data_IF_595447965216
#
_entry.id   IF_595447965216
#
_cell.length_a   1.000
_cell.length_b   1.000
_cell.length_c   1.000
_cell.angle_alpha   90.00
_cell.angle_beta   90.00
_cell.angle_gamma   90.00
#
_symmetry.space_group_name_H-M   'P 1'
#
loop_
_entity.id
_entity.type
_entity.pdbx_description
1 polymer ?
#
# COMPACT_ATOMS: atom_id res chain seq x y z
N UNK A 1 23.31 -18.10 13.45
CA UNK A 1 22.12 -17.86 12.29
C UNK A 1 22.34 -16.77 11.46
N UNK A 2 22.71 -16.67 10.41
CA UNK A 2 24.02 -15.35 10.15
C UNK A 2 23.72 -14.07 9.63
N UNK A 3 23.52 -13.27 10.29
CA UNK A 3 23.83 -11.81 9.93
C UNK A 3 24.55 -11.78 8.67
N UNK A 4 24.59 -11.88 7.46
CA UNK A 4 25.49 -11.21 6.49
C UNK A 4 25.67 -9.75 7.41
N UNK A 5 25.56 -9.00 8.26
CA UNK A 5 26.56 -8.05 8.91
C UNK A 5 27.70 -8.00 10.14
N UNK A 6 27.36 -9.41 10.60
CA UNK A 6 28.18 -9.49 11.79
C UNK A 6 29.76 -9.86 11.40
N UNK A 7 30.01 -10.11 9.89
CA UNK A 7 31.32 -9.77 9.59
C UNK A 7 31.72 -8.75 9.52
N UNK A 8 32.91 -8.15 10.41
CA UNK A 8 33.46 -6.91 10.08
C UNK A 8 34.12 -6.72 9.05
N UNK A 9 32.94 -6.14 8.23
CA UNK A 9 33.67 -5.24 6.79
C UNK A 9 33.77 -4.15 7.04
N UNK A 10 35.25 -3.68 6.56
CA UNK A 10 35.72 -2.59 6.18
C UNK A 10 34.63 -1.17 6.97
N UNK A 11 34.60 -0.35 7.69
CA UNK A 11 33.71 0.83 8.27
C UNK A 11 33.16 1.56 7.15
N UNK A 12 33.80 1.59 6.00
CA UNK A 12 33.49 2.24 4.66
C UNK A 12 32.33 2.29 3.97
N UNK A 13 32.33 0.79 3.75
CA UNK A 13 31.24 0.02 2.64
C UNK A 13 29.78 -0.32 3.22
N UNK A 14 29.84 -0.51 4.82
CA UNK A 14 28.78 -0.65 5.85
C UNK A 14 27.78 0.55 5.82
N UNK A 15 28.91 1.86 5.83
CA UNK A 15 28.07 3.36 6.36
C UNK A 15 27.58 3.81 5.01
N UNK A 16 28.59 3.77 3.46
CA UNK A 16 27.68 4.24 2.50
C UNK A 16 25.88 3.02 2.05
N UNK A 17 26.23 1.70 2.55
CA UNK A 17 24.90 0.92 2.57
C UNK A 17 24.45 1.49 3.22
N UNK A 18 24.45 1.60 4.39
CA UNK A 18 23.22 2.77 5.28
C UNK A 18 22.64 3.96 4.96
N UNK A 19 23.56 4.94 4.58
CA UNK A 19 23.38 6.12 4.31
C UNK A 19 22.90 5.48 2.41
N UNK A 20 22.47 4.86 1.89
CA UNK A 20 22.30 4.65 0.33
C UNK A 20 20.60 4.53 1.02
N UNK A 21 20.35 3.39 1.70
CA UNK A 21 19.44 2.95 2.21
C UNK A 21 18.34 3.96 2.79
N UNK A 22 18.69 4.80 3.32
CA UNK A 22 18.02 6.02 4.08
C UNK A 22 18.02 6.78 3.30
N UNK A 23 18.50 7.14 2.18
CA UNK A 23 18.33 8.71 1.38
C UNK A 23 17.69 7.69 0.07
N UNK A 24 17.20 6.78 0.08
CA UNK A 24 16.93 5.69 -0.86
C UNK A 24 15.61 5.92 -1.15
N UNK A 25 14.46 5.92 -0.17
CA UNK A 25 13.27 5.67 0.32
C UNK A 25 12.84 7.58 -0.20
N UNK A 26 12.61 8.51 0.68
CA UNK A 26 12.67 9.75 0.16
C UNK A 26 12.97 10.03 -1.12
N UNK A 27 14.21 10.26 -1.76
CA UNK A 27 14.39 10.32 -3.05
C UNK A 27 13.80 9.70 -4.39
N UNK A 28 13.17 8.07 -4.40
CA UNK A 28 12.17 7.71 -4.88
C UNK A 28 10.74 8.33 -4.79
N UNK A 29 10.37 8.50 -3.83
CA UNK A 29 9.14 9.66 -3.43
C UNK A 29 9.00 10.90 -3.96
N UNK A 30 10.17 11.32 -3.62
CA UNK A 30 10.18 12.72 -3.82
C UNK A 30 10.36 12.76 -5.88
N UNK A 31 11.16 12.12 -6.47
CA UNK A 31 11.37 11.92 -7.79
C UNK A 31 9.88 11.31 -8.36
N UNK A 32 9.67 10.45 -8.24
CA UNK A 32 8.56 9.64 -8.51
C UNK A 32 7.16 10.38 -8.27
N UNK A 33 7.29 11.25 -7.12
CA UNK A 33 5.74 12.03 -7.12
C UNK A 33 6.12 13.49 -7.65
N UNK A 34 7.24 14.30 -7.77
CA UNK A 34 7.50 14.90 -8.20
C UNK A 34 7.05 14.69 -9.69
N UNK A 35 7.80 14.08 -10.52
CA UNK A 35 7.30 13.52 -11.84
C UNK A 35 5.66 13.65 -12.22
N UNK A 36 5.14 13.13 -10.86
CA UNK A 36 3.53 12.99 -11.30
C UNK A 36 2.76 14.08 -10.96
N UNK A 37 3.29 14.85 -10.12
CA UNK A 37 2.85 16.49 -9.83
C UNK A 37 2.76 16.96 -10.91
N UNK A 38 4.40 17.05 -11.57
CA UNK A 38 4.46 17.69 -12.70
C UNK A 38 4.16 17.71 -14.17
N UNK A 39 3.93 16.32 -14.29
CA UNK A 39 2.49 15.47 -15.63
C UNK A 39 1.41 16.25 -15.50
N UNK A 40 1.20 16.71 -13.97
CA UNK A 40 -0.77 16.57 -13.63
C UNK A 40 -0.39 17.94 -14.04
N UNK A 41 0.63 19.00 -13.51
CA UNK A 41 0.43 20.49 -13.68
C UNK A 41 0.44 20.61 -15.16
N UNK A 42 0.76 19.65 -15.99
CA UNK A 42 1.29 20.06 -17.52
C UNK A 42 -0.24 19.52 -18.49
N UNK A 43 -1.22 18.74 -18.44
CA UNK A 43 -1.96 17.84 -18.57
C UNK A 43 -2.91 17.46 -17.60
N UNK A 44 -3.75 18.51 -17.46
CA UNK A 44 -4.91 17.77 -16.52
C UNK A 44 -5.74 17.17 -16.48
N UNK A 45 -6.03 16.09 -15.59
CA UNK A 45 -7.16 15.13 -15.93
C UNK A 45 -8.16 16.10 -16.05
N UNK A 46 -9.28 15.58 -17.39
CA UNK A 46 -10.69 15.95 -17.96
C UNK A 46 -11.39 15.08 -16.89
N UNK A 47 -12.24 15.88 -15.56
CA UNK A 47 -13.42 15.31 -14.79
C UNK A 47 -14.35 14.08 -15.45
N UNK A 48 -14.48 14.46 -16.85
CA UNK A 48 -15.27 13.62 -17.51
C UNK A 48 -15.52 12.35 -17.67
N UNK A 49 -14.48 11.79 -17.37
CA UNK A 49 -13.92 10.08 -17.82
C UNK A 49 -13.16 9.33 -16.74
N UNK A 50 -13.52 9.63 -15.02
CA UNK A 50 -13.33 9.28 -13.73
C UNK A 50 -13.73 7.67 -14.34
N UNK A 51 -14.70 7.41 -15.15
CA UNK A 51 -15.43 6.08 -15.53
C UNK A 51 -14.39 4.93 -16.12
N UNK A 52 -13.32 4.74 -16.45
CA UNK A 52 -12.25 3.89 -16.94
C UNK A 52 -11.40 3.51 -16.49
N UNK A 53 -10.35 3.89 -14.99
CA UNK A 53 -9.31 3.98 -15.72
C UNK A 53 -8.09 3.71 -14.75
N UNK A 54 -8.78 2.99 -13.70
CA UNK A 54 -8.07 3.06 -11.92
C UNK A 54 -7.40 1.07 -12.02
N UNK A 55 -7.64 0.65 -12.96
CA UNK A 55 -7.31 -0.73 -13.57
C UNK A 55 -6.46 -1.03 -13.75
N UNK A 56 -4.96 -1.67 -13.82
CA UNK A 56 -4.02 -1.59 -14.62
C UNK A 56 -4.37 -2.23 -15.65
N UNK A 57 -5.26 -3.16 -15.66
CA UNK A 57 -5.51 -4.03 -16.76
C UNK A 57 -6.71 -3.51 -17.80
N UNK A 58 -7.90 -2.99 -17.32
CA UNK A 58 -8.34 -2.16 -17.86
C UNK A 58 -8.11 -1.09 -19.12
N UNK A 59 -6.94 -0.53 -18.33
CA UNK A 59 -6.55 0.17 -19.52
C UNK A 59 -5.31 0.04 -20.72
N UNK A 60 -4.76 -1.31 -20.58
CA UNK A 60 -4.14 -1.91 -21.51
C UNK A 60 -4.52 -2.36 -22.40
N UNK A 61 -6.04 -2.63 -22.41
CA UNK A 61 -7.27 -3.14 -23.41
C UNK A 61 -7.57 -1.85 -23.91
N UNK A 62 -7.73 -0.85 -23.20
CA UNK A 62 -8.44 0.53 -23.81
C UNK A 62 -7.48 1.65 -24.37
N UNK A 63 -6.28 0.75 -24.96
CA UNK A 63 -5.07 1.47 -25.76
C UNK A 63 -5.92 2.11 -27.14
N UNK A 64 -7.53 1.73 -26.95
CA UNK A 64 -7.83 2.79 -28.46
C UNK A 64 -8.82 3.92 -27.61
N UNK A 65 -7.63 5.25 -28.04
CA UNK A 65 -7.92 6.41 -27.22
C UNK A 65 -8.07 7.12 -26.22
N UNK A 66 -7.33 6.79 -24.92
CA UNK A 66 -7.35 7.24 -23.59
C UNK A 66 -6.12 7.41 -23.45
N UNK A 67 -5.89 9.16 -23.41
CA UNK A 67 -4.76 9.54 -22.68
C UNK A 67 -3.50 8.68 -22.25
N UNK A 68 -2.43 8.38 -22.88
CA UNK A 68 -1.02 8.09 -22.96
C UNK A 68 -0.26 8.57 -21.25
N UNK A 69 -0.93 10.06 -21.23
CA UNK A 69 -0.39 10.72 -20.17
C UNK A 69 -0.93 10.18 -18.87
N UNK A 70 -2.10 10.12 -18.67
CA UNK A 70 -2.39 9.69 -17.50
C UNK A 70 -1.76 8.54 -16.71
N UNK A 71 -1.44 7.31 -18.15
CA UNK A 71 -0.64 6.31 -17.88
C UNK A 71 0.83 6.63 -16.82
N UNK A 72 1.51 7.63 -18.18
CA UNK A 72 3.04 8.29 -17.62
C UNK A 72 2.87 8.38 -16.27
N UNK A 73 1.47 9.16 -15.90
CA UNK A 73 1.59 10.17 -14.43
C UNK A 73 1.87 8.69 -13.12
N UNK A 74 0.79 7.73 -13.15
CA UNK A 74 0.69 6.82 -12.58
C UNK A 74 1.35 5.75 -12.50
N UNK A 75 1.39 4.66 -13.51
CA UNK A 75 2.41 3.64 -13.96
C UNK A 75 3.75 3.94 -13.81
N UNK A 76 4.27 5.01 -14.42
CA UNK A 76 5.42 4.94 -14.56
C UNK A 76 6.39 5.42 -12.90
N UNK A 77 5.79 6.17 -12.25
CA UNK A 77 6.52 6.14 -10.78
C UNK A 77 6.20 5.10 -10.31
N UNK A 78 5.20 3.94 -10.16
CA UNK A 78 4.74 2.77 -9.69
C UNK A 78 5.84 1.97 -9.84
N UNK A 79 6.17 1.58 -11.44
CA UNK A 79 7.09 0.45 -12.32
C UNK A 79 8.62 0.91 -11.66
N UNK A 80 8.80 2.23 -11.48
CA UNK A 80 10.27 2.91 -11.44
C UNK A 80 10.72 2.28 -9.16
N UNK A 81 9.44 2.31 -8.35
CA UNK A 81 9.40 2.51 -7.81
C UNK A 81 9.93 0.80 -7.17
N UNK A 82 8.70 -0.19 -7.63
CA UNK A 82 8.94 -1.45 -7.71
C UNK A 82 10.15 -1.80 -8.21
N UNK A 83 10.64 -1.56 -9.27
CA UNK A 83 11.86 -1.64 -10.08
C UNK A 83 13.08 -1.54 -8.73
N UNK A 84 13.02 -0.27 -7.98
CA UNK A 84 13.82 0.22 -7.17
C UNK A 84 13.84 -0.87 -5.66
N UNK A 85 12.95 -0.62 -5.45
CA UNK A 85 12.31 -1.73 -4.16
C UNK A 85 13.20 -3.03 -4.12
N UNK A 86 12.47 -3.83 -5.42
CA UNK A 86 13.10 -5.15 -5.97
C UNK A 86 14.85 -5.19 -5.54
N UNK A 87 15.58 -3.85 -6.45
CA UNK A 87 16.89 -4.46 -6.47
C UNK A 87 16.98 -3.67 -5.02
N UNK A 88 16.67 -3.12 -4.39
CA UNK A 88 17.41 -2.56 -2.88
C UNK A 88 16.95 -4.05 -2.08
N UNK A 89 15.85 -4.92 -2.31
CA UNK A 89 16.08 -6.70 -1.60
C UNK A 89 16.82 -7.21 -2.14
N UNK A 90 17.28 -7.07 -3.64
CA UNK A 90 18.48 -7.74 -4.02
C UNK A 90 20.04 -7.53 -3.59
N UNK A 91 20.06 -6.47 -3.13
CA UNK A 91 21.11 -6.03 -2.86
C UNK A 91 21.90 -5.65 -1.26
N UNK A 92 20.50 -5.57 -0.49
CA UNK A 92 20.72 -4.88 0.84
C UNK A 92 19.18 -5.42 1.43
N UNK A 93 18.72 -7.23 1.34
CA UNK A 93 17.96 -7.32 2.37
C UNK A 93 18.29 -7.59 3.50
N UNK A 94 16.86 -7.33 4.14
CA UNK A 94 16.69 -7.12 5.72
C UNK A 94 16.70 -8.68 6.22
N UNK A 95 16.23 -9.46 5.29
CA UNK A 95 16.27 -11.12 5.43
C UNK A 95 16.60 -12.13 4.46
N UNK A 96 17.76 -12.82 4.64
CA UNK A 96 18.18 -13.67 3.32
C UNK A 96 17.31 -14.44 3.29
N UNK A 97 16.41 -15.08 4.10
CA UNK A 97 15.17 -15.54 4.35
C UNK A 97 13.93 -15.74 3.60
N UNK A 98 13.82 -14.19 3.39
CA UNK A 98 12.27 -14.03 2.46
C UNK A 98 12.63 -13.89 1.49
N UNK A 99 14.25 -14.09 0.60
CA UNK A 99 13.95 -14.37 -0.53
C UNK A 99 13.04 -15.46 -1.21
N UNK A 100 11.89 -14.47 -2.25
CA UNK A 100 10.90 -15.15 -2.45
C UNK A 100 11.41 -16.03 -3.61
N UNK A 101 10.47 -17.57 -3.67
CA UNK A 101 10.53 -18.55 -4.82
C UNK A 101 9.70 -18.86 -6.00
N UNK A 102 10.03 -18.38 -7.07
CA UNK A 102 9.26 -18.03 -7.91
C UNK A 102 8.03 -18.63 -8.10
N UNK A 103 7.83 -20.26 -8.11
CA UNK A 103 6.54 -21.42 -8.02
C UNK A 103 5.82 -21.31 -6.72
N UNK A 104 6.96 -20.89 -5.53
CA UNK A 104 6.27 -21.34 -3.77
C UNK A 104 5.50 -19.62 -3.61
N UNK A 105 5.91 -18.32 -3.99
CA UNK A 105 5.74 -17.34 -3.75
C UNK A 105 5.15 -16.25 -4.86
N UNK A 106 5.89 -16.15 -5.67
CA UNK A 106 5.69 -15.02 -6.67
C UNK A 106 4.64 -15.47 -7.57
N UNK A 107 4.55 -16.36 -8.12
CA UNK A 107 3.48 -16.98 -9.22
C UNK A 107 1.88 -16.89 -8.54
N UNK A 108 1.84 -17.28 -7.06
CA UNK A 108 0.85 -16.91 -7.04
C UNK A 108 0.61 -15.26 -6.83
N UNK A 109 1.45 -14.97 -5.67
CA UNK A 109 0.94 -13.39 -6.23
C UNK A 109 0.88 -11.99 -7.69
N UNK A 110 1.81 -12.49 -8.13
CA UNK A 110 1.22 -11.83 -9.62
C UNK A 110 -0.57 -12.82 -9.86
N UNK A 111 -0.35 -14.21 -9.84
CA UNK A 111 -1.98 -14.98 -10.18
C UNK A 111 -2.85 -13.84 -9.62
N UNK A 112 -2.96 -13.68 -8.50
CA UNK A 112 -3.60 -12.85 -7.62
C UNK A 112 -3.62 -11.15 -8.04
N UNK A 113 -2.46 -10.52 -8.06
CA UNK A 113 -2.60 -9.48 -8.69
C UNK A 113 -3.44 -9.15 -10.35
N UNK A 114 -3.08 -10.09 -10.70
CA UNK A 114 -3.61 -9.92 -12.29
C UNK A 114 -5.18 -10.58 -11.96
N UNK A 115 -5.54 -11.30 -11.02
CA UNK A 115 -6.92 -11.59 -10.69
C UNK A 115 -7.76 -10.33 -10.19
N UNK A 116 -7.05 -9.51 -9.46
CA UNK A 116 -7.61 -8.80 -8.39
C UNK A 116 -7.46 -7.55 -9.56
N UNK A 117 -6.88 -7.38 -10.59
CA UNK A 117 -6.62 -6.02 -11.68
C UNK A 117 -8.14 -6.43 -12.63
N UNK A 118 -8.00 -7.08 -13.03
CA UNK A 118 -9.18 -8.06 -13.98
C UNK A 118 -10.56 -7.75 -13.21
N UNK A 119 -10.68 -8.40 -11.56
CA UNK A 119 -12.00 -8.13 -11.25
C UNK A 119 -12.23 -6.58 -10.54
N UNK A 120 -10.77 -5.29 -10.56
CA UNK A 120 -10.80 -4.53 -10.22
C UNK A 120 -12.25 -3.33 -10.57
N UNK A 121 -12.68 -3.89 -11.97
CA UNK A 121 -13.84 -3.73 -12.54
C UNK A 121 -15.19 -3.29 -11.35
N UNK A 122 -15.71 -3.80 -10.63
CA UNK A 122 -16.46 -3.35 -9.87
C UNK A 122 -16.86 -2.82 -8.77
N UNK A 123 -15.32 -2.43 -8.07
CA UNK A 123 -15.31 -1.40 -6.98
C UNK A 123 -15.46 0.21 -7.43
N UNK A 124 -15.26 0.11 -8.81
CA UNK A 124 -15.37 1.64 -9.45
C UNK A 124 -16.87 1.71 -9.76
N UNK A 125 -17.71 0.97 -10.02
CA UNK A 125 -19.47 1.19 -9.59
C UNK A 125 -19.78 1.78 -8.90
N UNK A 126 -19.22 1.12 -7.11
CA UNK A 126 -19.28 1.71 -6.38
C UNK A 126 -18.87 3.01 -6.01
N UNK A 127 -17.89 3.18 -6.06
CA UNK A 127 -17.10 4.69 -5.72
C UNK A 127 -17.96 5.59 -6.74
N UNK A 128 -18.35 5.35 -7.75
CA UNK A 128 -19.68 6.10 -9.06
C UNK A 128 -20.79 6.28 -8.46
N UNK A 129 -21.36 5.13 -7.62
CA UNK A 129 -22.82 5.10 -7.29
C UNK A 129 -22.48 5.95 -5.95
N UNK A 130 -21.54 5.97 -5.07
CA UNK A 130 -21.25 7.04 -3.93
C UNK A 130 -21.00 8.46 -4.24
N UNK A 131 -19.76 8.46 -5.00
CA UNK A 131 -20.02 9.84 -6.05
C UNK A 131 -21.26 10.48 -6.43
N UNK A 132 -21.81 9.81 -6.91
CA UNK A 132 -23.48 10.48 -7.68
C UNK A 132 -24.36 10.52 -6.38
N UNK A 133 -24.65 9.81 -5.22
CA UNK A 133 -25.13 10.15 -4.14
C UNK A 133 -24.12 11.30 -3.40
N UNK A 134 -23.26 11.63 -2.97
CA UNK A 134 -22.38 12.40 -2.53
C UNK A 134 -22.43 13.88 -3.33
N UNK A 135 -22.73 14.00 -4.89
CA UNK A 135 -22.37 15.32 -6.08
C UNK A 135 -23.73 15.07 -5.39
N UNK A 136 -24.92 14.75 -5.63
CA UNK A 136 -26.84 14.62 -4.67
C UNK A 136 -26.38 15.89 -3.45
N UNK A 137 -25.65 15.48 -2.23
CA UNK A 137 -25.98 15.94 -1.25
C UNK A 137 -25.00 17.20 -1.41
N UNK A 138 -23.79 17.04 -2.04
CA UNK A 138 -22.88 19.19 -2.66
C UNK A 138 -23.70 19.37 -3.04
N UNK A 139 -24.82 19.41 -4.56
CA UNK A 139 -25.89 19.94 -5.26
C UNK A 139 -26.72 20.62 -4.17
N UNK A 140 -26.80 19.93 -2.82
CA UNK A 140 -28.19 20.25 -2.22
C UNK A 140 -27.52 21.04 -1.09
N UNK A 141 -26.48 21.16 -1.04
CA UNK A 141 -26.15 22.44 0.33
C UNK A 141 -25.07 23.50 -0.63
N UNK A 142 -24.95 23.33 -2.21
CA UNK A 142 -24.16 24.25 -2.76
C UNK A 142 -23.17 24.75 -2.57
N UNK A 143 -22.03 23.72 -1.74
CA UNK A 143 -20.48 23.98 -1.34
C UNK A 143 -19.96 23.09 -1.75
N UNK A 144 -19.14 22.97 -2.26
CA UNK A 144 -17.52 21.93 -2.26
C UNK A 144 -17.23 22.51 -1.01
N UNK A 145 -16.79 21.20 -0.19
CA UNK A 145 -16.38 21.19 1.39
C UNK A 145 -14.99 20.92 0.74
N UNK A 146 -14.63 20.39 -0.44
CA UNK A 146 -13.01 20.52 -0.18
C UNK A 146 -12.40 21.71 -0.65
N UNK A 147 -10.91 21.96 -0.42
CA UNK A 147 -10.20 23.41 -0.42
C UNK A 147 -9.78 23.18 -1.64
N UNK A 148 -10.51 22.94 -3.04
CA UNK A 148 -9.84 23.17 -4.21
C UNK A 148 -9.37 23.95 -4.84
N UNK A 149 -9.32 25.25 -3.97
CA UNK A 149 -8.56 26.34 -4.27
C UNK A 149 -6.97 26.14 -3.84
N UNK A 150 -6.67 25.23 -2.67
CA UNK A 150 -5.37 25.24 -2.01
C UNK A 150 -4.37 24.36 -3.11
N UNK A 151 -2.85 24.45 -2.92
CA UNK A 151 -2.24 23.91 -3.79
C UNK A 151 -2.36 22.05 -3.85
N UNK A 152 -1.90 21.93 -5.11
CA UNK A 152 -2.45 20.56 -5.13
C UNK A 152 -1.61 19.32 -3.93
N UNK A 153 -0.48 19.26 -3.79
CA UNK A 153 0.07 18.83 -2.94
C UNK A 153 -0.77 19.52 -1.54
N UNK A 154 -1.03 19.90 -0.84
CA UNK A 154 -1.50 20.11 0.21
C UNK A 154 -3.20 19.48 0.14
N UNK A 155 -3.30 19.78 -0.70
CA UNK A 155 -4.76 18.68 -1.04
C UNK A 155 -4.90 17.48 -1.06
N UNK A 156 -3.38 16.98 -1.56
CA UNK A 156 -3.10 15.33 -1.39
C UNK A 156 -2.20 15.28 -0.08
N UNK A 157 -1.85 15.73 0.44
CA UNK A 157 -1.91 16.03 2.17
C UNK A 157 -3.07 15.66 2.80
N UNK A 158 -3.74 16.47 2.59
CA UNK A 158 -5.24 16.32 3.19
C UNK A 158 -6.20 15.04 3.17
N UNK A 159 -6.00 14.74 1.80
CA UNK A 159 -6.90 13.35 1.16
C UNK A 159 -6.11 12.33 2.04
N UNK A 160 -4.81 12.57 2.24
CA UNK A 160 -4.00 10.90 2.69
C UNK A 160 -4.25 10.85 4.30
N UNK A 161 -4.00 12.32 4.68
CA UNK A 161 -4.39 12.31 6.42
C UNK A 161 -6.47 12.10 6.64
N UNK A 162 -7.25 11.76 5.54
CA UNK A 162 -8.46 11.54 5.65
C UNK A 162 -8.78 10.29 5.07
N UNK A 163 -7.83 9.92 4.54
CA UNK A 163 -8.19 8.42 3.90
C UNK A 163 -7.60 7.27 4.77
N UNK A 164 -6.54 8.02 5.56
CA UNK A 164 -5.48 7.40 6.90
C UNK A 164 -7.09 7.10 7.64
N UNK A 165 -7.24 7.99 8.09
CA UNK A 165 -8.27 7.75 9.74
C UNK A 165 -9.08 6.36 9.23
N UNK A 166 -9.54 6.53 7.87
CA UNK A 166 -10.85 5.38 8.04
C UNK A 166 -10.12 4.50 7.57
N UNK A 167 -8.77 3.76 6.78
CA UNK A 167 -8.76 2.90 6.58
C UNK A 167 -7.70 2.73 7.93
N UNK A 168 -7.24 3.41 9.01
CA UNK A 168 -7.20 2.85 10.11
C UNK A 168 -7.84 1.87 10.55
N UNK A 169 -9.20 2.66 10.71
CA UNK A 169 -10.45 1.81 11.69
C UNK A 169 -10.54 0.53 11.22
N UNK A 170 -10.84 0.22 9.52
CA UNK A 170 -10.93 -0.79 8.90
C UNK A 170 -9.92 -1.70 9.15
N UNK A 171 -9.17 -1.37 9.41
CA UNK A 171 -7.75 -2.28 9.17
C UNK A 171 -7.69 -2.55 10.88
N UNK A 172 -7.98 -1.77 11.50
CA UNK A 172 -7.63 -2.50 13.02
C UNK A 172 -9.07 -3.25 13.13
N UNK A 173 -9.87 -3.19 12.66
CA UNK A 173 -11.48 -3.86 12.44
C UNK A 173 -10.95 -5.26 12.00
N UNK A 174 -10.64 -5.16 10.97
CA UNK A 174 -9.97 -6.39 9.95
C UNK A 174 -9.02 -7.71 11.18
N UNK A 175 -8.20 -7.00 11.90
CA UNK A 175 -7.93 -7.53 13.36
C UNK A 175 -7.88 -7.80 14.31
N UNK A 176 -9.32 -7.23 14.92
CA UNK A 176 -9.81 -7.42 16.07
C UNK A 176 -11.03 -8.29 16.04
N UNK A 177 -11.53 -8.37 14.50
CA UNK A 177 -13.11 -8.72 14.36
C UNK A 177 -12.72 -10.01 13.09
N UNK A 178 -12.87 -11.08 14.17
CA UNK A 178 -12.77 -12.99 13.28
C UNK A 178 -13.55 -12.27 12.03
N UNK A 179 -14.79 -12.01 11.46
CA UNK A 179 -15.30 -12.26 9.82
C UNK A 179 -14.31 -11.26 9.27
N UNK A 180 -13.91 -10.10 9.95
CA UNK A 180 -12.98 -9.36 8.60
C UNK A 180 -11.35 -9.65 8.65
N UNK A 181 -10.87 -10.35 9.67
CA UNK A 181 -9.36 -11.35 9.98
C UNK A 181 -9.73 -12.05 8.99
N UNK A 182 -10.44 -13.20 8.58
CA UNK A 182 -10.64 -14.50 7.57
C UNK A 182 -10.28 -13.86 6.29
N UNK A 183 -10.74 -12.29 6.24
CA UNK A 183 -10.50 -12.06 4.76
C UNK A 183 -8.93 -11.35 4.82
N UNK A 184 -9.00 -10.34 5.75
CA UNK A 184 -7.34 -9.62 6.01
C UNK A 184 -6.19 -10.75 6.23
N UNK A 185 -6.39 -12.03 6.66
CA UNK A 185 -5.30 -12.73 6.91
C UNK A 185 -4.73 -13.59 5.52
N UNK A 186 -5.58 -13.38 4.49
CA UNK A 186 -4.86 -13.58 2.82
C UNK A 186 -3.62 -12.53 2.58
N UNK A 187 -3.98 -10.99 3.22
CA UNK A 187 -2.60 -10.29 3.61
C UNK A 187 -1.48 -11.03 3.92
N UNK A 188 -1.75 -11.01 5.51
CA UNK A 188 -0.78 -11.39 6.41
C UNK A 188 0.18 -12.86 6.08
N UNK A 189 -0.53 -13.81 5.40
CA UNK A 189 -0.70 -15.05 5.18
C UNK A 189 0.56 -15.63 4.61
N UNK A 190 1.42 -14.73 4.04
CA UNK A 190 3.04 -14.95 3.58
C UNK A 190 3.74 -15.12 4.84
N UNK A 191 4.83 -16.27 4.45
CA UNK A 191 5.73 -16.38 5.68
C UNK A 191 6.91 -16.02 4.80
N UNK A 192 6.94 -15.15 3.78
CA UNK A 192 8.32 -14.29 3.32
C UNK A 192 7.56 -13.18 3.32
N UNK A 193 8.36 -11.63 3.57
CA UNK A 193 7.59 -10.37 3.35
C UNK A 193 8.96 -9.78 2.25
N UNK A 194 8.30 -9.53 1.23
CA UNK A 194 8.79 -8.68 0.39
C UNK A 194 7.70 -7.78 -0.56
N UNK A 195 8.56 -7.05 -1.65
CA UNK A 195 7.34 -5.82 -2.13
C UNK A 195 6.18 -6.18 -2.83
N UNK A 196 6.36 -7.73 -3.14
CA UNK A 196 5.14 -7.60 -4.40
C UNK A 196 3.90 -7.89 -3.34
N UNK A 197 4.30 -8.43 -2.15
CA UNK A 197 3.05 -8.62 -1.01
C UNK A 197 2.30 -7.84 -0.87
N UNK A 198 2.67 -6.50 -1.12
CA UNK A 198 1.93 -5.27 -0.70
C UNK A 198 0.61 -5.03 -1.84
N UNK A 199 0.70 -6.41 -2.60
CA UNK A 199 -0.17 -6.58 -3.65
C UNK A 199 -1.38 -8.03 -3.39
N UNK A 200 -0.94 -8.58 -2.53
CA UNK A 200 -1.79 -9.46 -1.76
C UNK A 200 -2.56 -9.45 -0.99
N UNK A 201 -3.79 -9.20 -1.35
CA UNK A 201 -5.47 -9.14 -0.75
C UNK A 201 -6.09 -10.09 -1.57
N UNK A 202 -7.38 -10.10 -0.11
CA UNK A 202 -8.71 -11.20 -1.05
C UNK A 202 -9.26 -9.59 -1.50
N UNK A 203 -10.03 -10.44 -2.68
CA UNK A 203 -11.28 -9.62 -3.12
C UNK A 203 -11.78 -8.50 -2.60
N UNK A 204 -12.14 -8.90 -1.61
CA UNK A 204 -12.86 -7.88 -0.13
C UNK A 204 -12.25 -6.76 0.11
N UNK A 205 -11.24 -7.16 0.48
CA UNK A 205 -10.08 -5.64 1.36
C UNK A 205 -9.59 -5.09 0.26
N UNK A 206 -9.92 -5.60 -1.31
CA UNK A 206 -9.51 -4.86 -2.79
C UNK A 206 -10.37 -4.27 -2.81
N UNK A 207 -11.51 -4.05 -2.62
CA UNK A 207 -13.11 -3.46 -2.44
C UNK A 207 -13.22 -1.95 -1.89
N UNK A 208 -13.03 -2.90 -0.30
CA UNK A 208 -13.18 -2.14 0.99
C UNK A 208 -12.79 -1.31 0.92
N UNK A 209 -11.04 -1.32 1.16
CA UNK A 209 -9.98 -0.41 1.24
C UNK A 209 -9.97 0.98 0.46
N UNK A 210 -10.14 0.84 -1.04
CA UNK A 210 -10.27 1.98 -1.56
C UNK A 210 -11.59 2.57 -1.97
N UNK A 211 -12.83 1.64 -1.82
CA UNK A 211 -14.24 2.95 -1.15
C UNK A 211 -13.89 3.83 0.12
N UNK A 212 -13.22 3.22 1.23
CA UNK A 212 -13.31 3.33 2.86
C UNK A 212 -12.41 4.81 2.13
N UNK A 213 -11.12 4.48 1.54
CA UNK A 213 -10.56 5.58 1.41
C UNK A 213 -10.78 7.17 0.60
N UNK A 214 -11.78 6.65 -0.42
CA UNK A 214 -11.71 7.56 -0.57
C UNK A 214 -13.34 8.40 -0.94
N UNK A 215 -14.26 7.85 -0.60
CA UNK A 215 -15.56 8.26 -0.55
C UNK A 215 -15.73 9.26 -0.04
N UNK A 216 -14.97 9.41 1.46
CA UNK A 216 -15.20 10.69 2.39
C UNK A 216 -14.37 11.79 1.47
N UNK A 217 -13.15 11.98 0.45
CA UNK A 217 -13.16 12.64 -0.60
C UNK A 217 -13.62 13.29 -1.50
N UNK A 218 -14.43 12.53 -2.02
CA UNK A 218 -15.12 12.00 -3.29
C UNK A 218 -16.66 13.19 -2.67
N UNK A 219 -17.18 12.77 -1.45
CA UNK A 219 -18.13 13.19 -0.85
C UNK A 219 -17.60 15.06 -0.60
N UNK A 220 -16.72 15.35 -0.70
CA UNK A 220 -16.37 16.55 0.27
C UNK A 220 -15.99 17.49 -1.18
N UNK A 221 -16.00 16.66 -2.68
CA UNK A 221 -15.63 17.24 -3.79
C UNK A 221 -14.48 17.40 -4.19
N UNK A 222 -13.57 16.06 -3.50
CA UNK A 222 -11.94 16.26 -4.31
C UNK A 222 -11.97 16.07 -5.66
N UNK A 223 -11.25 16.67 -6.33
CA UNK A 223 -10.89 16.56 -7.37
C UNK A 223 -10.04 14.87 -7.71
N UNK A 224 -10.03 14.35 -9.07
CA UNK A 224 -10.12 13.31 -9.85
C UNK A 224 -8.03 13.27 -9.59
N UNK A 225 -7.85 14.21 -9.98
CA UNK A 225 -6.14 14.60 -10.00
C UNK A 225 -5.50 14.02 -8.52
N UNK A 226 -6.24 14.84 -7.54
CA UNK A 226 -5.82 14.07 -5.92
C UNK A 226 -6.10 12.87 -5.64
N UNK A 227 -6.77 12.26 -5.99
CA UNK A 227 -7.01 10.76 -5.89
C UNK A 227 -5.97 10.14 -6.36
N UNK A 228 -6.04 10.35 -7.68
CA UNK A 228 -4.67 9.64 -8.83
C UNK A 228 -3.39 9.89 -8.11
N UNK A 229 -2.97 11.17 -7.47
CA UNK A 229 -2.15 11.82 -7.09
C UNK A 229 -1.74 10.62 -5.83
N UNK A 230 -2.67 11.08 -4.71
CA UNK A 230 -2.74 9.48 -3.22
C UNK A 230 -2.80 8.86 -4.03
N UNK A 231 -3.05 7.84 -4.69
CA UNK A 231 -3.04 6.41 -5.10
C UNK A 231 -1.79 5.98 -5.65
N UNK A 232 -0.94 6.79 -6.54
CA UNK A 232 0.15 6.89 -6.77
C UNK A 232 1.10 6.77 -5.38
N UNK A 233 1.06 8.03 -4.64
CA UNK A 233 2.14 7.84 -3.77
C UNK A 233 1.50 6.46 -2.93
N UNK A 234 0.31 6.06 -2.45
CA UNK A 234 -0.05 5.16 -1.82
C UNK A 234 0.77 3.68 -2.23
N UNK A 235 0.64 3.53 -3.54
CA UNK A 235 0.75 2.02 -4.15
C UNK A 235 2.58 1.69 -4.08
N UNK A 236 3.39 3.06 -4.84
CA UNK A 236 4.78 3.46 -4.38
C UNK A 236 5.05 3.09 -2.90
N UNK A 237 4.45 3.50 -1.90
CA UNK A 237 4.30 3.18 -0.23
C UNK A 237 4.33 2.23 -0.16
N UNK A 238 3.49 1.57 -0.16
CA UNK A 238 3.08 -0.02 -0.09
C UNK A 238 4.43 -0.88 -0.65
N UNK A 239 5.12 -0.45 -1.88
CA UNK A 239 6.03 -1.29 -1.95
C UNK A 239 7.18 -1.38 -1.29
N UNK A 240 7.21 -0.13 -0.49
CA UNK A 240 8.22 0.09 0.08
C UNK A 240 8.01 -0.56 1.32
N UNK A 241 6.82 -0.49 1.93
CA UNK A 241 6.37 -1.16 3.62
C UNK A 241 6.75 -2.64 3.44
N UNK A 242 6.32 -3.20 2.42
CA UNK A 242 6.41 -4.70 2.19
C UNK A 242 7.59 -4.96 1.91
N UNK A 243 8.93 -4.23 1.49
CA UNK A 243 9.90 -4.23 0.80
C UNK A 243 10.81 -5.11 2.19
N UNK A 244 11.79 -6.33 1.56
CA UNK A 244 12.63 -7.14 2.19
C UNK A 244 14.03 -6.28 2.17
N UNK A 245 14.33 -4.45 2.22
CA UNK A 245 15.10 -4.21 2.08
C UNK A 245 15.32 -3.61 3.52
N UNK A 246 16.98 -3.79 4.18
CA UNK A 246 17.51 -3.22 5.21
C UNK A 246 17.47 -1.81 5.09
N UNK A 247 16.54 -0.75 5.28
CA UNK A 247 16.39 0.27 5.49
C UNK A 247 15.98 0.74 6.94
N UNK A 248 16.56 1.81 6.98
CA UNK A 248 16.17 2.51 9.15
C UNK A 248 15.44 3.09 8.79
N UNK A 249 14.18 3.78 9.00
CA UNK A 249 13.53 4.94 9.31
C UNK A 249 13.73 6.30 9.97
N UNK A 250 14.04 5.46 11.33
CA UNK A 250 14.62 6.47 12.00
C UNK A 250 13.22 7.35 13.03
N UNK A 251 13.20 8.67 13.05
CA UNK A 251 12.39 9.50 13.35
C UNK A 251 10.92 9.80 12.24
N UNK A 252 11.66 8.64 10.46
CA UNK A 252 10.32 8.73 10.07
C UNK A 252 9.30 7.64 10.23
N UNK A 253 9.55 6.92 11.51
CA UNK A 253 8.69 5.46 11.51
C UNK A 253 7.33 6.76 12.89
N UNK A 254 7.83 7.87 13.04
CA UNK A 254 6.90 9.03 13.59
C UNK A 254 5.40 9.75 12.30
N UNK A 255 5.99 9.11 11.59
CA UNK A 255 5.20 9.91 10.40
C UNK A 255 4.87 9.04 9.37
N UNK A 256 5.44 7.96 8.95
CA UNK A 256 4.89 7.27 7.85
C UNK A 256 4.99 5.68 8.10
N UNK A 257 4.27 4.91 7.86
CA UNK A 257 4.22 3.41 8.29
C UNK A 257 5.21 2.71 7.15
N UNK A 258 6.22 2.76 8.07
CA UNK A 258 8.02 2.16 7.46
C UNK A 258 7.87 0.82 6.99
N UNK A 259 8.72 0.31 6.70
CA UNK A 259 9.21 -0.93 6.30
C UNK A 259 9.32 -1.52 7.46
N UNK A 260 9.86 -0.86 8.62
CA UNK A 260 10.55 -1.81 9.92
C UNK A 260 9.13 -1.80 10.44
N UNK A 261 7.93 -0.74 10.77
CA UNK A 261 6.87 -1.17 11.76
C UNK A 261 5.99 -2.20 10.72
N UNK A 262 6.23 -2.09 9.74
CA UNK A 262 4.99 -3.05 8.95
C UNK A 262 5.71 -4.35 8.62
N UNK A 263 6.90 -4.62 9.30
CA UNK A 263 7.20 -6.00 9.31
C UNK A 263 6.56 -6.66 10.84
N UNK A 264 6.98 -5.34 11.86
CA UNK A 264 6.01 -5.85 13.01
C UNK A 264 5.14 -5.88 12.85
N UNK A 265 4.32 -5.64 12.07
CA UNK A 265 2.69 -5.77 11.83
C UNK A 265 2.52 -7.36 11.33
N UNK A 266 3.21 -7.93 10.21
CA UNK A 266 3.71 -8.98 9.77
C UNK A 266 3.72 -10.17 10.53
N UNK A 267 3.92 -9.94 11.84
CA UNK A 267 5.07 -11.31 12.77
C UNK A 267 3.94 -11.82 12.98
N UNK A 268 3.98 -13.35 12.92
CA UNK A 268 3.02 -14.56 13.50
C UNK A 268 2.32 -14.02 14.64
N UNK A 269 3.05 -13.61 15.86
CA UNK A 269 2.97 -12.94 17.22
C UNK A 269 1.83 -11.90 17.10
N UNK A 270 0.62 -12.28 17.26
CA UNK A 270 -0.68 -11.62 17.32
C UNK A 270 -0.27 -10.26 18.38
N UNK A 271 0.21 -10.81 19.51
CA UNK A 271 0.40 -9.72 20.58
C UNK A 271 1.07 -7.99 19.90
N UNK A 272 2.27 -8.59 19.00
CA UNK A 272 3.06 -7.82 18.29
C UNK A 272 2.50 -7.41 17.14
N UNK A 273 1.66 -8.29 16.33
CA UNK A 273 1.23 -8.01 14.66
C UNK A 273 -0.27 -6.90 15.14
N UNK A 274 -0.88 -6.79 16.30
CA UNK A 274 -1.63 -5.80 16.74
C UNK A 274 -1.62 -4.94 16.67
N UNK A 275 -0.72 -4.20 16.00
CA UNK A 275 -0.40 -2.68 16.06
C UNK A 275 -0.13 -2.26 14.78
N UNK A 276 0.43 -0.72 14.65
CA UNK A 276 1.06 -0.30 13.66
C UNK A 276 0.17 -0.27 12.13
N UNK A 277 -1.13 -0.16 12.11
CA UNK A 277 -2.66 -0.25 11.31
C UNK A 277 -2.57 0.55 10.49
N UNK A 278 -1.54 1.86 10.60
CA UNK A 278 -1.54 2.85 9.48
C UNK A 278 -1.07 2.32 8.26
N UNK A 279 -1.89 2.48 6.91
CA UNK A 279 -1.58 1.93 5.81
C UNK A 279 -0.31 2.81 4.90
N UNK A 280 0.02 4.37 5.10
CA UNK A 280 0.50 5.62 4.73
C UNK A 280 1.15 6.02 5.75
N UNK A 281 0.63 6.56 6.37
CA UNK A 281 0.72 7.47 7.85
C UNK A 281 0.45 6.63 9.38
N UNK A 282 1.33 7.07 10.00
CA UNK A 282 1.62 6.25 11.34
C UNK A 282 0.52 7.40 12.55
N UNK A 283 0.21 8.15 12.49
CA UNK A 283 -0.35 9.40 13.00
C UNK A 283 -1.45 8.66 13.98
N UNK A 284 -2.41 8.08 13.12
CA UNK A 284 -3.64 7.26 14.43
C UNK A 284 -3.23 5.87 15.18
N UNK A 285 -1.95 5.65 14.41
CA UNK A 285 -1.68 4.30 15.62
C UNK A 285 -1.62 5.35 16.64
N UNK A 286 -0.55 6.66 16.84
CA UNK A 286 -0.32 7.20 17.66
C UNK A 286 -0.97 7.78 18.45
N UNK A 287 -2.26 8.64 18.00
CA UNK A 287 -3.40 8.87 18.56
C UNK A 287 -4.30 8.03 19.40
N UNK A 288 -3.92 6.62 19.00
CA UNK A 288 -5.39 5.39 19.55
C UNK A 288 -4.28 4.67 20.29
N UNK A 289 -3.03 4.99 20.06
CA UNK A 289 -1.78 3.86 21.10
C UNK A 289 -1.64 2.71 20.91
N UNK A 290 -1.71 2.24 19.53
CA UNK A 290 -1.28 0.93 18.69
C UNK A 290 0.20 1.09 18.10
N UNK A 291 0.74 2.80 17.83
CA UNK A 291 2.22 2.32 17.71
C UNK A 291 3.11 1.64 18.55
N UNK A 292 4.00 0.72 17.82
CA UNK A 292 5.42 0.00 18.13
C UNK A 292 6.07 -0.35 17.36
N UNK A 293 7.37 -0.05 18.37
CA UNK A 293 8.78 -0.49 17.25
C UNK A 293 9.22 -0.90 18.75
N UNK A 294 9.70 -2.19 18.79
CA UNK A 294 10.57 -2.97 19.74
C UNK A 294 12.03 -2.64 19.86
N UNK A 295 12.76 -3.20 20.55
CA UNK A 295 14.02 -2.47 21.11
C UNK A 295 14.78 -3.28 19.42
N UNK A 296 16.09 -3.01 19.29
CA UNK A 296 17.01 -3.30 17.79
C UNK A 296 17.48 -5.15 18.55
N UNK A 297 17.40 -5.48 19.54
CA UNK A 297 18.10 -6.69 19.94
C UNK A 297 16.80 -7.67 19.58
N UNK A 298 15.27 -7.08 19.45
CA UNK A 298 14.42 -8.16 18.56
C UNK A 298 14.35 -7.81 17.25
N UNK A 299 14.24 -8.80 16.28
CA UNK A 299 13.91 -9.40 15.11
C UNK A 299 12.87 -10.11 14.84
N UNK A 300 11.40 -9.41 13.72
CA UNK A 300 10.61 -9.81 13.23
C UNK A 300 10.60 -11.10 12.30
N UNK A 301 11.58 -12.02 13.02
CA UNK A 301 11.98 -13.18 12.19
C UNK A 301 10.85 -14.00 11.47
N UNK A 302 9.71 -14.48 12.22
CA UNK A 302 8.76 -15.11 12.00
C UNK A 302 7.74 -14.48 11.19
N UNK A 303 7.14 -14.57 10.43
CA UNK A 303 6.34 -13.80 9.76
C UNK A 303 5.14 -14.82 9.24
N UNK A 304 4.02 -14.64 8.91
CA UNK A 304 2.40 -15.33 8.02
C UNK A 304 1.87 -15.18 9.10
N UNK A 305 0.68 -16.87 8.86
CA UNK A 305 -0.22 -17.25 9.59
C UNK A 305 -0.14 -18.57 9.94
N UNK A 306 -0.08 -19.20 11.37
CA UNK A 306 -0.04 -20.54 12.17
C UNK A 306 -0.91 -21.02 11.20
N UNK A 307 -0.95 -22.55 10.61
CA UNK A 307 -1.34 -23.52 10.64
C UNK A 307 -2.55 -23.02 8.89
N UNK A 308 -1.71 -22.05 8.13
CA UNK A 308 -2.50 -22.08 7.09
C UNK A 308 -1.57 -21.90 5.82
N UNK A 309 -1.69 -22.90 4.71
CA UNK A 309 -1.11 -22.57 3.55
C UNK A 309 -1.32 -21.75 2.58
N UNK A 310 -0.77 -20.78 2.44
CA UNK A 310 -0.89 -19.98 1.46
C UNK A 310 -0.66 -20.08 0.64
N UNK A 311 -0.45 -21.35 -0.26
CA UNK A 311 0.40 -21.19 -1.68
C UNK A 311 -1.16 -21.89 -2.52
N UNK A 312 -0.73 -20.78 -3.51
CA UNK A 312 -1.54 -20.92 -4.88
C UNK A 312 -3.50 -20.00 -5.27
N UNK A 313 -3.56 -19.36 -5.94
CA UNK A 313 -4.29 -18.45 -6.22
C UNK A 313 -5.99 -18.55 -5.58
N UNK A 314 -5.80 -20.20 -6.25
CA UNK A 314 -7.47 -20.57 -5.18
C UNK A 314 -7.52 -20.44 -4.15
N UNK A 315 -6.64 -21.21 -3.47
CA UNK A 315 -6.47 -21.50 -2.08
C UNK A 315 -6.71 -20.09 -1.05
N UNK A 316 -5.99 -18.92 -1.78
CA UNK A 316 -6.00 -17.39 -1.24
C UNK A 316 -7.50 -17.15 -1.30
N UNK A 317 -8.35 -17.51 -2.33
CA UNK A 317 -9.77 -16.88 -2.61
C UNK A 317 -10.54 -17.42 -1.82
N UNK A 318 -10.06 -19.55 -1.57
CA UNK A 318 -10.96 -19.57 -0.51
C UNK A 318 -10.78 -19.59 0.81
N UNK A 319 -9.73 -19.41 0.95
CA UNK A 319 -9.01 -19.24 2.33
C UNK A 319 -10.34 -18.44 3.47
N UNK A 320 -10.79 -17.38 3.06
CA UNK A 320 -11.75 -17.00 4.25
C UNK A 320 -12.95 -17.90 4.51
N UNK A 321 -12.76 -18.93 3.93
CA UNK A 321 -14.58 -19.99 3.73
C UNK A 321 -13.55 -21.13 4.10
N UNK A 322 -12.79 -21.18 4.61
CA UNK A 322 -12.48 -22.87 5.13
C UNK A 322 -11.38 -22.07 6.92
N UNK A 323 -11.30 -20.78 7.23
CA UNK A 323 -10.93 -20.52 8.46
C UNK A 323 -11.97 -21.01 9.35
N UNK A 324 -11.76 -21.27 10.55
CA UNK A 324 -12.33 -21.45 11.86
C UNK A 324 -11.88 -20.61 12.92
N UNK A 325 -12.77 -19.84 13.30
CA UNK A 325 -12.67 -18.83 14.70
C UNK A 325 -11.32 -19.12 15.61
N UNK A 326 -11.30 -20.70 15.72
CA UNK A 326 -10.11 -21.39 16.65
C UNK A 326 -9.13 -21.35 16.20
N UNK A 327 -8.86 -21.58 14.72
CA UNK A 327 -7.85 -21.24 13.78
C UNK A 327 -6.79 -20.04 14.14
#
# INVERSE_FOLDING_TARGET
MDRLIDQPTNNSMGLIRRLFAWGSYPAVMIIGMGFAFWMANKLPLASNNIVFELSIFGNVLALHDADLHKYLMYVLPVFISGIWVYLMERFQSFSAAWRPEWKANIFSDVGLFILNNVLLRAEFFVAIAMAGAAGVVSTWFGVSLWPNDWPLVLQVVLFLVLAEFMTYWLHRLEHEKWLLWRVHCVHHNPDKLYWLNATRFHYFDIIALPVVANVPAIALGADVTVIYLATTFSVMHGFWQHGNADVRFGWLNYIVSSPELHRWHHVKDTSMANHNYGSNLIIWDLVFGTWMLPKQDLEPTEIGVSGVDGGGVANQFLLPFRLKESD
#
